data_IF_865154288143
#
_entry.id   IF_865154288143
#
_cell.length_a   1.000
_cell.length_b   1.000
_cell.length_c   1.000
_cell.angle_alpha   90.00
_cell.angle_beta   90.00
_cell.angle_gamma   90.00
#
_symmetry.space_group_name_H-M   'P 1'
#
loop_
_entity.id
_entity.type
_entity.pdbx_description
1 polymer ?
#
# COMPACT_ATOMS: atom_id res chain seq x y z
N UNK A 1 -22.81 -10.81 -8.15
CA UNK A 1 -23.64 -10.19 -8.36
C UNK A 1 -22.95 -8.79 -8.58
N UNK A 2 -22.75 -8.02 -9.30
CA UNK A 2 -21.56 -6.65 -9.87
C UNK A 2 -23.16 -6.03 -9.95
N UNK A 3 -23.29 -5.17 -9.31
CA UNK A 3 -24.26 -3.73 -9.08
C UNK A 3 -23.67 -2.65 -9.31
N UNK A 4 -23.82 -2.29 -10.80
CA UNK A 4 -23.19 -1.18 -11.57
C UNK A 4 -24.55 -0.39 -11.36
N UNK A 5 -24.32 1.15 -11.22
CA UNK A 5 -25.73 1.86 -11.62
C UNK A 5 -25.49 3.41 -11.90
N UNK A 6 -26.06 4.29 -11.93
CA UNK A 6 -25.53 5.66 -12.36
C UNK A 6 -27.22 6.70 -12.01
N UNK A 7 -26.46 7.96 -11.70
CA UNK A 7 -27.92 8.50 -11.27
C UNK A 7 -27.37 10.21 -11.42
N UNK A 8 -28.58 11.16 -11.24
CA UNK A 8 -28.68 12.49 -11.22
C UNK A 8 -29.04 13.01 -10.24
N UNK A 9 -28.56 14.06 -9.52
CA UNK A 9 -28.78 15.13 -8.03
C UNK A 9 -28.46 16.27 -8.56
N UNK A 10 -29.37 17.23 -8.00
CA UNK A 10 -29.41 18.59 -7.71
C UNK A 10 -29.18 18.89 -6.52
N UNK A 11 -28.02 20.17 -6.48
CA UNK A 11 -28.19 20.43 -4.73
C UNK A 11 -27.88 22.07 -5.14
N UNK A 12 -28.59 22.54 -3.69
CA UNK A 12 -28.27 24.30 -3.76
C UNK A 12 -27.35 24.73 -3.39
N UNK A 13 -26.29 25.47 -4.68
CA UNK A 13 -25.08 25.69 -3.56
C UNK A 13 -25.21 26.81 -2.98
N UNK A 14 -26.08 27.63 -3.45
CA UNK A 14 -26.07 29.18 -2.59
C UNK A 14 -27.26 29.82 -3.07
N UNK A 15 -28.00 30.60 -2.54
CA UNK A 15 -29.27 31.92 -2.60
C UNK A 15 -28.43 32.87 -3.69
N UNK A 16 -28.77 33.79 -4.52
CA UNK A 16 -28.11 34.50 -5.13
C UNK A 16 -29.40 35.54 -5.08
N UNK A 17 -28.99 36.96 -5.76
CA UNK A 17 -29.77 38.26 -6.15
C UNK A 17 -30.88 37.92 -6.85
N UNK A 18 -32.33 38.80 -5.97
CA UNK A 18 -33.42 38.79 -6.67
C UNK A 18 -33.18 39.30 -7.66
N UNK A 19 -34.02 39.23 -8.89
CA UNK A 19 -34.35 39.50 -10.31
C UNK A 19 -35.19 39.33 -11.13
N UNK A 20 -35.48 40.31 -12.12
CA UNK A 20 -36.71 39.97 -12.70
C UNK A 20 -36.77 38.48 -13.61
N UNK A 21 -37.67 37.52 -13.26
CA UNK A 21 -37.40 36.59 -13.64
C UNK A 21 -38.49 36.60 -15.26
N UNK A 22 -37.91 36.27 -16.36
CA UNK A 22 -39.00 36.28 -17.54
C UNK A 22 -39.99 35.24 -17.32
N UNK A 23 -40.21 33.92 -16.56
CA UNK A 23 -41.35 33.09 -16.73
C UNK A 23 -42.66 33.54 -15.93
N UNK A 24 -41.89 33.99 -14.62
CA UNK A 24 -43.10 34.80 -13.53
C UNK A 24 -43.34 35.90 -13.84
N UNK A 25 -42.74 37.20 -14.87
CA UNK A 25 -43.04 38.55 -14.82
C UNK A 25 -42.96 39.38 -13.61
N UNK A 26 -41.97 39.09 -12.99
CA UNK A 26 -41.83 39.49 -11.37
C UNK A 26 -40.32 39.13 -10.56
N UNK A 27 -40.02 40.19 -9.93
CA UNK A 27 -38.67 39.86 -9.26
C UNK A 27 -38.97 38.58 -8.27
N UNK A 28 -37.84 37.43 -8.37
CA UNK A 28 -38.04 36.68 -7.73
C UNK A 28 -36.87 36.19 -7.23
N UNK A 29 -37.00 35.38 -5.97
CA UNK A 29 -35.15 35.10 -6.01
C UNK A 29 -34.61 34.14 -6.51
N UNK A 30 -33.46 34.39 -6.97
CA UNK A 30 -32.54 32.92 -7.88
C UNK A 30 -31.62 32.03 -6.71
N UNK A 31 -31.19 31.19 -7.32
CA UNK A 31 -30.53 30.17 -6.69
C UNK A 31 -29.45 29.85 -7.65
N UNK A 32 -28.23 29.79 -7.37
CA UNK A 32 -27.34 28.80 -7.57
C UNK A 32 -27.62 26.87 -7.39
N UNK A 33 -27.56 26.19 -8.44
CA UNK A 33 -27.56 24.97 -8.21
C UNK A 33 -26.47 23.96 -8.71
N UNK A 34 -25.98 23.22 -8.10
CA UNK A 34 -25.16 21.93 -8.88
C UNK A 34 -25.70 20.98 -9.41
N UNK A 35 -26.00 20.61 -10.77
CA UNK A 35 -26.53 19.48 -11.07
C UNK A 35 -25.29 18.57 -11.30
N UNK A 36 -25.33 16.98 -11.00
CA UNK A 36 -24.18 16.63 -11.27
C UNK A 36 -24.61 15.00 -11.28
N UNK A 37 -24.33 14.40 -12.48
CA UNK A 37 -24.48 13.15 -12.98
C UNK A 37 -23.35 12.19 -11.97
N UNK A 38 -23.59 10.60 -11.93
CA UNK A 38 -22.66 10.15 -11.29
C UNK A 38 -22.84 8.54 -11.89
N UNK A 39 -21.52 8.30 -11.70
CA UNK A 39 -21.87 6.10 -11.92
C UNK A 39 -21.01 5.71 -10.87
N UNK A 40 -21.44 4.18 -10.72
CA UNK A 40 -21.09 3.88 -9.29
C UNK A 40 -21.52 2.33 -9.20
N UNK A 41 -20.42 1.06 -8.54
CA UNK A 41 -19.90 0.77 -8.76
C UNK A 41 -20.08 -0.05 -7.32
N UNK A 42 -21.24 -1.21 -6.73
CA UNK A 42 -21.88 -1.60 -5.54
C UNK A 42 -21.73 -0.26 -4.37
N UNK A 43 -22.30 0.16 -4.91
CA UNK A 43 -22.29 2.60 -4.16
C UNK A 43 -20.96 2.54 -3.40
N UNK A 44 -20.39 1.85 -3.62
CA UNK A 44 -18.47 2.36 -2.98
C UNK A 44 -17.74 2.55 -3.82
N UNK A 45 -17.75 2.35 -5.08
CA UNK A 45 -16.62 3.30 -5.84
C UNK A 45 -17.64 3.81 -7.04
N UNK A 46 -17.93 5.42 -6.87
CA UNK A 46 -18.67 6.40 -7.18
C UNK A 46 -17.86 7.22 -8.15
N UNK A 47 -18.05 8.00 -9.21
CA UNK A 47 -17.09 8.95 -9.69
C UNK A 47 -18.58 9.66 -10.71
N UNK A 48 -18.09 10.80 -10.58
CA UNK A 48 -18.93 12.12 -11.34
C UNK A 48 -18.56 12.16 -12.47
N UNK A 49 -19.61 12.05 -13.16
CA UNK A 49 -19.40 11.72 -14.63
C UNK A 49 -20.16 13.01 -15.61
N UNK A 50 -21.05 13.94 -15.25
CA UNK A 50 -21.50 14.98 -15.38
C UNK A 50 -21.48 15.88 -13.90
N UNK A 51 -21.14 17.62 -14.44
CA UNK A 51 -21.01 18.86 -13.56
C UNK A 51 -21.81 19.83 -14.68
N UNK A 52 -23.08 20.33 -14.25
CA UNK A 52 -23.42 21.49 -14.34
C UNK A 52 -23.47 22.62 -13.37
N UNK A 53 -23.54 23.64 -13.39
CA UNK A 53 -24.44 24.86 -12.99
C UNK A 53 -25.37 25.35 -13.11
N UNK A 54 -26.68 25.43 -12.20
CA UNK A 54 -28.03 26.64 -12.85
C UNK A 54 -27.70 27.11 -11.51
N UNK A 55 -28.39 28.13 -12.49
CA UNK A 55 -28.76 30.15 -12.14
C UNK A 55 -30.48 29.60 -12.25
N UNK A 56 -31.07 29.48 -11.49
CA UNK A 56 -32.84 29.34 -11.55
C UNK A 56 -33.37 29.93 -10.62
N UNK A 57 -34.47 29.83 -10.32
CA UNK A 57 -35.42 30.79 -10.34
C UNK A 57 -36.27 30.07 -9.09
N UNK A 58 -36.21 30.28 -7.48
CA UNK A 58 -36.68 29.52 -6.87
C UNK A 58 -38.01 29.28 -6.76
N UNK A 59 -38.89 30.16 -7.59
CA UNK A 59 -40.04 29.63 -7.46
C UNK A 59 -40.85 28.78 -8.54
N UNK A 60 -40.00 29.36 -10.14
CA UNK A 60 -40.59 28.72 -10.93
C UNK A 60 -39.55 27.03 -11.80
N UNK A 61 -38.58 27.28 -10.85
CA UNK A 61 -37.24 26.35 -11.01
C UNK A 61 -37.04 26.33 -12.90
N UNK A 62 -36.84 27.66 -13.22
CA UNK A 62 -36.95 27.92 -14.76
C UNK A 62 -35.51 28.61 -14.52
N UNK A 63 -33.85 28.57 -15.18
CA UNK A 63 -33.00 29.00 -15.16
C UNK A 63 -31.99 28.66 -16.36
N UNK A 64 -31.11 29.10 -16.26
CA UNK A 64 -30.10 29.16 -17.26
C UNK A 64 -28.93 28.16 -17.12
N UNK A 65 -28.33 27.42 -17.83
CA UNK A 65 -26.71 26.86 -17.53
C UNK A 65 -25.74 28.28 -17.54
N UNK A 66 -25.65 28.03 -16.04
CA UNK A 66 -23.72 29.21 -16.34
C UNK A 66 -22.00 28.21 -16.23
N UNK A 67 -21.43 28.23 -16.74
CA UNK A 67 -20.30 28.55 -16.76
C UNK A 67 -19.60 27.72 -15.21
N UNK A 68 -19.02 27.57 -15.01
CA UNK A 68 -18.19 27.34 -13.74
C UNK A 68 -17.10 28.23 -13.28
N UNK A 69 -16.36 29.14 -14.41
CA UNK A 69 -15.79 30.93 -14.29
C UNK A 69 -16.80 31.93 -13.96
N UNK A 70 -17.72 31.53 -14.14
CA UNK A 70 -19.12 32.33 -13.75
C UNK A 70 -19.82 32.46 -12.45
N UNK A 71 -19.34 31.09 -11.65
CA UNK A 71 -19.90 31.07 -10.78
C UNK A 71 -18.97 31.28 -9.39
N UNK A 72 -17.75 32.24 -9.71
CA UNK A 72 -17.10 32.76 -8.69
C UNK A 72 -16.31 31.90 -8.08
N UNK A 73 -16.02 32.26 -6.34
CA UNK A 73 -14.97 31.91 -5.51
C UNK A 73 -15.66 30.81 -4.73
N UNK A 74 -16.27 29.67 -5.98
CA UNK A 74 -16.69 28.19 -5.02
C UNK A 74 -14.99 27.64 -4.76
N UNK A 75 -14.67 27.61 -3.73
CA UNK A 75 -13.46 26.14 -3.29
C UNK A 75 -13.50 25.00 -3.66
N UNK A 76 -14.60 24.47 -3.74
CA UNK A 76 -15.20 22.83 -4.20
C UNK A 76 -16.37 22.95 -4.07
N UNK A 77 -17.06 21.59 -5.14
CA UNK A 77 -18.16 21.58 -5.36
C UNK A 77 -18.62 20.59 -3.98
N UNK A 78 -19.94 20.89 -3.79
CA UNK A 78 -20.59 20.65 -2.56
C UNK A 78 -21.00 19.06 -2.70
N UNK A 79 -19.89 18.03 -3.50
CA UNK A 79 -20.51 16.91 -4.13
C UNK A 79 -20.03 16.18 -2.75
N UNK A 80 -20.95 14.96 -2.43
CA UNK A 80 -20.67 14.08 -1.36
C UNK A 80 -19.00 13.46 -1.31
N UNK A 81 -17.96 13.29 -0.39
CA UNK A 81 -17.05 12.47 -0.71
C UNK A 81 -16.79 11.21 -1.52
N UNK A 82 -18.33 10.30 -1.02
CA UNK A 82 -17.96 9.57 -1.46
C UNK A 82 -18.21 9.37 -3.18
N UNK A 83 -19.34 10.10 -3.85
CA UNK A 83 -19.49 10.52 -4.88
C UNK A 83 -18.42 11.23 -5.73
N UNK A 84 -17.39 11.71 -5.31
CA UNK A 84 -16.48 12.50 -5.73
C UNK A 84 -15.38 11.80 -6.04
N UNK A 85 -14.91 11.03 -4.93
CA UNK A 85 -13.70 10.23 -4.60
C UNK A 85 -14.12 8.61 -4.23
N UNK A 86 -15.12 7.99 -4.54
CA UNK A 86 -15.19 6.58 -4.27
C UNK A 86 -14.05 5.30 -4.94
N UNK A 87 -13.88 6.27 -6.54
CA UNK A 87 -13.23 5.69 -7.28
C UNK A 87 -11.55 5.49 -6.86
N UNK A 88 -11.24 6.32 -6.00
CA UNK A 88 -10.18 6.07 -5.01
C UNK A 88 -9.72 5.05 -4.59
N UNK A 89 -10.79 4.44 -3.68
CA UNK A 89 -10.68 3.92 -3.09
C UNK A 89 -10.59 2.51 -3.89
N UNK A 90 -11.50 2.28 -4.85
CA UNK A 90 -11.28 0.78 -5.73
C UNK A 90 -9.57 1.03 -6.83
N UNK A 91 -8.93 2.22 -6.57
CA UNK A 91 -7.63 2.14 -7.11
C UNK A 91 -7.13 1.62 -6.04
N UNK A 92 -7.09 1.79 -4.56
CA UNK A 92 -5.99 2.15 -3.93
C UNK A 92 -6.13 0.66 -3.60
N UNK A 93 -7.67 -0.09 -3.58
CA UNK A 93 -7.74 -1.97 -3.30
C UNK A 93 -6.79 -2.18 -4.45
N UNK A 94 -7.30 -2.08 -5.88
CA UNK A 94 -6.22 -3.08 -7.33
C UNK A 94 -4.81 -2.77 -6.73
N UNK A 95 -4.44 -1.56 -6.65
CA UNK A 95 -3.02 -0.89 -6.12
C UNK A 95 -2.41 -1.79 -5.39
N UNK A 96 -2.97 -2.47 -3.90
CA UNK A 96 -2.78 -3.12 -2.70
C UNK A 96 -2.47 -4.47 -3.40
N UNK A 97 -3.50 -5.19 -4.57
CA UNK A 97 -3.75 -6.67 -4.58
C UNK A 97 -2.11 -6.81 -5.68
N UNK A 98 -2.28 -6.01 -6.71
CA UNK A 98 -1.05 -5.73 -7.64
C UNK A 98 0.53 -5.72 -6.74
N UNK A 99 0.57 -4.85 -5.82
CA UNK A 99 1.74 -4.82 -4.97
C UNK A 99 1.75 -6.19 -4.23
N UNK A 100 0.65 -6.59 -3.54
CA UNK A 100 1.00 -8.03 -2.95
C UNK A 100 1.31 -9.17 -4.08
N UNK A 101 0.34 -9.27 -5.66
CA UNK A 101 1.11 -10.20 -6.30
C UNK A 101 2.52 -10.24 -6.48
N UNK A 102 3.11 -9.03 -6.57
CA UNK A 102 4.60 -8.47 -6.88
C UNK A 102 4.96 -8.99 -6.01
N UNK A 103 5.31 -8.48 -4.89
CA UNK A 103 5.84 -9.44 -3.72
C UNK A 103 5.44 -10.82 -3.61
N UNK A 104 4.40 -11.55 -3.66
CA UNK A 104 4.28 -13.01 -3.72
C UNK A 104 5.04 -13.73 -4.89
N UNK A 105 4.98 -12.95 -5.92
CA UNK A 105 5.27 -13.75 -7.38
C UNK A 105 6.70 -14.00 -7.40
N UNK A 106 7.83 -12.65 -7.21
CA UNK A 106 8.81 -12.19 -7.61
C UNK A 106 9.93 -12.56 -6.14
N UNK A 107 9.31 -12.77 -5.03
CA UNK A 107 10.18 -12.79 -3.98
C UNK A 107 10.41 -13.86 -3.29
N UNK A 108 9.02 -14.69 -3.24
CA UNK A 108 9.05 -15.73 -1.85
C UNK A 108 9.78 -16.84 -3.59
N UNK A 109 9.22 -17.26 -4.40
CA UNK A 109 10.28 -18.09 -4.78
C UNK A 109 11.66 -18.15 -5.06
N UNK A 110 12.34 -16.74 -5.00
CA UNK A 110 13.79 -16.77 -4.53
C UNK A 110 13.83 -17.04 -3.54
N UNK A 111 13.48 -16.92 -2.38
CA UNK A 111 13.67 -17.15 -1.31
C UNK A 111 13.89 -18.67 -1.18
N UNK A 112 12.76 -19.41 -1.93
CA UNK A 112 13.07 -20.75 -2.30
C UNK A 112 13.91 -21.47 -2.47
N UNK A 113 13.78 -21.06 -3.50
CA UNK A 113 15.52 -21.44 -5.07
C UNK A 113 16.96 -21.62 -4.28
N UNK A 114 16.62 -20.17 -3.74
CA UNK A 114 18.31 -19.81 -2.68
C UNK A 114 18.74 -20.69 -1.59
N UNK A 115 17.44 -20.98 -0.77
CA UNK A 115 17.35 -22.06 0.09
C UNK A 115 17.68 -23.52 -0.49
N UNK A 116 17.31 -23.92 -1.18
CA UNK A 116 17.45 -24.99 -2.24
C UNK A 116 19.01 -25.51 -2.13
N UNK A 117 19.90 -23.99 -2.78
CA UNK A 117 21.19 -24.91 -3.18
C UNK A 117 22.06 -23.54 -2.78
N UNK A 118 22.19 -24.41 -1.66
CA UNK A 118 23.12 -22.88 -0.54
C UNK A 118 24.42 -22.61 -1.23
N UNK A 119 25.08 -21.71 -1.89
CA UNK A 119 26.32 -20.97 -1.91
C UNK A 119 26.59 -20.10 -1.21
N UNK A 120 28.46 -20.47 -0.88
CA UNK A 120 29.03 -18.77 -0.34
C UNK A 120 29.19 -17.90 -0.76
N UNK A 121 28.67 -16.86 0.62
CA UNK A 121 28.05 -15.88 0.62
C UNK A 121 26.89 -15.64 0.78
N UNK A 122 26.06 -16.66 0.27
CA UNK A 122 24.32 -16.36 1.24
C UNK A 122 24.17 -15.78 2.19
N UNK A 123 23.53 -15.03 2.77
CA UNK A 123 23.03 -14.37 4.12
C UNK A 123 21.57 -14.30 4.44
N UNK A 124 21.66 -14.97 5.32
CA UNK A 124 20.07 -15.60 6.19
C UNK A 124 19.98 -14.79 7.37
N UNK A 125 19.03 -13.87 7.23
CA UNK A 125 18.18 -13.53 8.26
C UNK A 125 17.21 -14.59 9.57
N UNK A 126 17.69 -14.76 10.36
CA UNK A 126 17.01 -15.78 11.19
C UNK A 126 17.30 -15.33 12.49
N UNK A 127 16.32 -15.81 13.46
CA UNK A 127 16.23 -16.06 14.98
C UNK A 127 17.54 -17.00 15.65
N UNK A 128 18.24 -16.17 16.28
CA UNK A 128 19.06 -16.79 17.18
C UNK A 128 18.64 -17.51 18.20
N UNK A 129 19.52 -19.06 18.46
CA UNK A 129 19.03 -19.40 19.75
C UNK A 129 18.73 -18.76 20.86
N UNK A 130 17.88 -18.90 22.08
CA UNK A 130 17.37 -18.20 23.33
C UNK A 130 18.79 -18.71 24.10
N UNK A 131 19.53 -17.64 24.56
CA UNK A 131 20.54 -18.23 25.61
C UNK A 131 20.25 -18.25 27.18
N UNK A 132 20.37 -19.40 27.56
CA UNK A 132 19.50 -19.77 28.72
C UNK A 132 19.38 -18.58 29.88
N UNK A 133 18.12 -18.55 30.26
CA UNK A 133 17.89 -16.78 31.09
C UNK A 133 17.62 -15.69 30.08
N UNK A 134 17.39 -15.72 29.03
CA UNK A 134 16.81 -14.70 28.28
C UNK A 134 15.45 -14.81 27.84
N UNK A 135 14.66 -13.68 28.12
CA UNK A 135 13.41 -13.35 27.89
C UNK A 135 12.73 -13.21 26.84
N UNK A 136 14.05 -12.87 25.77
CA UNK A 136 13.39 -12.43 24.42
C UNK A 136 14.11 -13.28 23.32
N UNK A 137 13.27 -13.41 22.18
CA UNK A 137 14.05 -14.10 20.84
C UNK A 137 15.28 -13.04 20.60
N UNK A 138 15.94 -13.04 19.96
CA UNK A 138 16.96 -12.21 19.73
C UNK A 138 17.17 -12.49 17.73
N UNK A 139 17.63 -11.62 16.90
CA UNK A 139 17.64 -11.76 15.47
C UNK A 139 18.74 -11.21 15.31
N UNK A 140 19.35 -12.17 13.82
CA UNK A 140 20.67 -11.32 13.54
C UNK A 140 21.12 -12.11 11.87
N UNK A 141 22.21 -11.90 10.91
CA UNK A 141 22.47 -12.13 10.27
C UNK A 141 23.22 -13.65 10.43
N UNK A 142 23.72 -14.43 9.25
CA UNK A 142 24.62 -15.25 9.31
C UNK A 142 24.87 -15.72 7.62
N UNK A 143 26.09 -15.28 7.48
CA UNK A 143 26.80 -15.48 6.19
C UNK A 143 27.09 -16.78 5.83
N UNK A 144 27.01 -17.87 4.38
CA UNK A 144 28.13 -18.81 4.32
C UNK A 144 29.09 -18.46 3.74
N UNK A 145 30.20 -19.12 4.83
CA UNK A 145 31.43 -18.95 4.67
C UNK A 145 31.85 -20.38 3.67
N UNK A 146 31.80 -21.28 3.64
CA UNK A 146 31.94 -22.61 2.70
C UNK A 146 30.80 -23.49 2.55
N UNK A 147 30.81 -24.46 1.68
CA UNK A 147 30.22 -25.51 0.62
C UNK A 147 30.64 -26.52 0.75
N UNK A 148 30.80 -27.78 1.52
CA UNK A 148 31.60 -29.13 1.09
C UNK A 148 31.05 -30.39 1.85
N UNK A 149 31.76 -31.42 1.19
CA UNK A 149 31.19 -32.44 1.30
C UNK A 149 30.21 -32.83 2.65
N UNK A 150 31.11 -31.79 4.01
CA UNK A 150 30.94 -32.58 5.62
C UNK A 150 29.46 -31.45 5.40
N UNK A 151 29.24 -30.44 5.17
CA UNK A 151 27.70 -29.51 5.28
C UNK A 151 28.05 -28.09 4.91
N UNK A 152 27.45 -27.48 5.04
CA UNK A 152 27.63 -25.72 4.82
C UNK A 152 27.92 -25.12 6.09
N UNK A 153 29.35 -24.11 5.98
CA UNK A 153 29.91 -23.31 7.26
C UNK A 153 29.55 -21.94 7.43
N UNK A 154 28.29 -21.65 8.26
CA UNK A 154 28.26 -20.34 8.51
C UNK A 154 28.54 -19.90 9.58
N UNK A 155 28.62 -18.33 9.56
CA UNK A 155 29.55 -17.44 10.54
C UNK A 155 28.50 -16.20 10.98
N UNK A 156 28.06 -16.36 11.87
CA UNK A 156 26.68 -14.92 12.58
C UNK A 156 27.32 -13.79 12.25
N UNK A 157 26.50 -12.97 12.60
CA UNK A 157 26.60 -11.70 13.26
C UNK A 157 27.32 -11.76 14.69
N UNK A 158 27.89 -10.53 15.27
CA UNK A 158 28.20 -10.18 16.83
C UNK A 158 27.23 -9.28 16.98
N UNK A 159 26.80 -8.95 16.28
CA UNK A 159 24.91 -7.95 16.58
C UNK A 159 23.84 -8.73 16.32
N UNK A 160 23.35 -8.92 17.44
CA UNK A 160 21.63 -9.25 17.58
C UNK A 160 20.65 -8.41 17.97
N UNK A 161 19.41 -8.53 17.83
CA UNK A 161 18.44 -7.23 17.34
C UNK A 161 17.50 -7.91 18.61
N UNK A 162 16.14 -7.16 19.04
CA UNK A 162 15.70 -7.61 19.56
C UNK A 162 14.26 -8.15 19.06
N UNK A 163 14.30 -7.29 17.71
CA UNK A 163 13.56 -7.31 16.73
C UNK A 163 13.86 -8.01 14.96
N UNK A 164 13.02 -8.35 14.41
CA UNK A 164 13.43 -8.41 13.08
C UNK A 164 14.26 -6.97 12.39
N UNK A 165 13.16 -5.89 12.28
CA UNK A 165 13.74 -4.94 11.70
C UNK A 165 15.35 -4.28 12.09
N UNK A 166 15.72 -4.61 12.83
CA UNK A 166 17.04 -4.16 12.91
C UNK A 166 18.30 -5.08 11.80
N UNK A 167 17.68 -6.65 12.48
CA UNK A 167 18.70 -7.57 11.58
C UNK A 167 18.34 -7.06 10.25
N UNK A 168 17.45 -7.02 9.50
CA UNK A 168 16.93 -6.52 8.49
C UNK A 168 17.73 -5.21 8.10
N UNK A 169 17.94 -3.89 8.75
CA UNK A 169 18.40 -2.51 8.60
C UNK A 169 19.94 -2.70 8.64
N UNK A 170 20.20 -3.58 9.18
CA UNK A 170 21.88 -4.50 8.81
C UNK A 170 21.96 -4.73 7.68
N UNK A 171 21.08 -5.71 7.31
CA UNK A 171 21.35 -6.55 6.15
C UNK A 171 21.21 -5.44 5.04
N UNK A 172 20.59 -4.43 4.56
CA UNK A 172 19.90 -3.49 3.80
C UNK A 172 21.32 -2.50 3.56
N UNK A 173 22.20 -2.08 5.01
CA UNK A 173 23.53 -1.36 5.15
C UNK A 173 24.14 -2.20 4.67
N UNK A 174 24.39 -3.66 4.06
CA UNK A 174 25.49 -4.82 3.56
C UNK A 174 26.51 -4.73 4.76
N UNK A 175 26.71 -4.34 5.96
CA UNK A 175 27.23 -5.05 6.79
C UNK A 175 27.55 -6.37 6.88
N UNK A 176 26.93 -7.32 6.87
CA UNK A 176 27.57 -8.48 6.44
C UNK A 176 28.46 -8.83 5.49
N UNK A 177 28.72 -7.70 4.58
CA UNK A 177 30.50 -7.76 3.97
C UNK A 177 31.20 -7.22 5.00
N UNK A 178 31.02 -6.57 6.25
CA UNK A 178 31.88 -5.97 6.89
C UNK A 178 32.70 -7.32 7.38
N UNK A 179 34.00 -7.58 7.70
CA UNK A 179 34.59 -8.46 8.48
C UNK A 179 34.59 -8.39 9.73
N UNK A 180 34.74 -7.11 10.46
CA UNK A 180 33.95 -6.75 11.51
C UNK A 180 32.81 -6.90 12.69
N UNK A 181 32.02 -6.90 11.74
CA UNK A 181 30.42 -7.14 11.74
C UNK A 181 30.35 -8.92 12.08
N UNK A 182 31.26 -9.92 11.36
CA UNK A 182 30.58 -11.06 11.43
C UNK A 182 31.68 -11.94 12.26
N UNK A 183 31.22 -12.54 13.27
CA UNK A 183 31.95 -13.40 14.30
C UNK A 183 32.34 -14.82 13.67
N UNK A 184 33.51 -14.22 13.08
CA UNK A 184 35.01 -14.94 12.37
C UNK A 184 35.37 -16.24 13.74
N UNK A 185 35.33 -16.02 14.65
CA UNK A 185 35.54 -16.52 15.86
C UNK A 185 35.08 -18.00 16.13
N UNK A 186 33.34 -17.91 16.04
CA UNK A 186 32.47 -18.80 15.94
C UNK A 186 32.12 -19.61 15.01
N UNK A 187 32.51 -19.65 13.91
CA UNK A 187 31.66 -20.58 13.25
C UNK A 187 31.00 -22.03 13.18
N UNK A 188 29.84 -21.84 12.69
CA UNK A 188 29.10 -23.46 12.88
C UNK A 188 28.98 -24.15 11.58
N UNK A 189 28.92 -25.52 11.63
CA UNK A 189 28.73 -26.22 10.43
C UNK A 189 27.91 -27.24 10.45
N UNK A 190 26.70 -26.97 9.57
CA UNK A 190 25.34 -27.76 9.47
C UNK A 190 25.41 -28.87 8.31
N UNK A 191 24.89 -30.18 8.83
CA UNK A 191 25.15 -30.96 7.80
C UNK A 191 23.62 -30.51 6.86
N UNK A 192 23.78 -31.36 5.94
CA UNK A 192 22.49 -31.32 4.86
C UNK A 192 20.63 -31.61 5.53
N UNK A 193 20.79 -32.31 6.77
CA UNK A 193 19.54 -32.65 7.27
C UNK A 193 19.37 -31.58 8.42
N UNK A 194 20.57 -31.54 9.09
CA UNK A 194 20.29 -30.07 9.87
C UNK A 194 19.78 -28.93 8.97
N UNK A 195 20.43 -28.69 8.00
CA UNK A 195 19.99 -27.42 7.30
C UNK A 195 18.58 -27.44 6.61
N UNK A 196 18.38 -28.70 6.47
CA UNK A 196 16.81 -29.09 5.94
C UNK A 196 15.83 -28.54 7.42
N UNK A 197 16.16 -28.77 8.36
CA UNK A 197 15.37 -28.93 9.95
C UNK A 197 15.73 -26.98 10.14
N UNK A 198 16.91 -26.38 10.02
CA UNK A 198 16.84 -25.29 10.15
C UNK A 198 15.88 -24.73 9.10
N UNK A 199 15.16 -24.87 7.54
CA UNK A 199 15.00 -24.48 6.50
C UNK A 199 13.02 -24.53 7.20
N UNK A 200 13.10 -25.49 7.63
CA UNK A 200 11.98 -26.01 8.28
C UNK A 200 10.83 -25.40 9.27
N UNK A 201 12.60 -24.67 10.09
CA UNK A 201 11.74 -24.23 11.88
C UNK A 201 10.78 -23.36 11.65
N UNK A 202 10.98 -22.19 10.31
CA UNK A 202 9.90 -20.88 10.63
C UNK A 202 10.98 -20.20 11.52
N UNK A 203 12.38 -20.36 11.31
CA UNK A 203 13.31 -19.11 12.54
C UNK A 203 14.21 -18.55 11.26
N UNK A 204 14.11 -18.87 9.97
CA UNK A 204 14.98 -18.15 8.84
C UNK A 204 13.68 -17.26 8.04
N UNK A 205 14.03 -16.15 8.09
CA UNK A 205 12.96 -15.32 7.53
C UNK A 205 13.33 -15.03 5.95
N UNK A 206 14.63 -14.68 5.42
CA UNK A 206 15.06 -14.76 4.24
C UNK A 206 16.21 -15.10 4.06
N UNK A 207 16.54 -15.88 2.71
CA UNK A 207 17.70 -15.71 2.55
C UNK A 207 18.39 -15.31 1.22
N UNK A 208 19.33 -14.29 1.14
CA UNK A 208 19.54 -13.36 0.33
C UNK A 208 20.61 -13.79 -0.42
N UNK A 209 20.92 -13.44 -1.86
CA UNK A 209 22.08 -14.05 -2.33
C UNK A 209 22.83 -12.72 -3.35
N UNK A 210 23.67 -12.37 -3.03
CA UNK A 210 24.94 -11.48 -3.96
C UNK A 210 24.85 -12.00 -5.25
N UNK A 211 24.06 -11.05 -6.49
CA UNK A 211 24.11 -11.20 -7.81
C UNK A 211 25.87 -10.83 -7.96
#
# INVERSE_FOLDING_TARGET
>A
MLIWGSGNESLRVRAESTRMCAICGLDRPFSLYLCYGYAHLYYLFSWVTKREYLLACDICRHGNVVPRSAVGTLKDDPIPALRRSGWKIGAGLLGGLLAFAVIGGAVLPRITENARRPHVGDVYECQFDRQPGATADRYGLVRIQSVGAAGVTFVPSKADYADRAGAHADFVARRWSEPEYLDTSHPFTLTAAQLERLRGSGRVFAIWREN
#
